data_IF_801787132400
#
_entry.id   IF_801787132400
#
_cell.length_a   1.000
_cell.length_b   1.000
_cell.length_c   1.000
_cell.angle_alpha   90.00
_cell.angle_beta   90.00
_cell.angle_gamma   90.00
#
_symmetry.space_group_name_H-M   'P 1'
#
loop_
_entity.id
_entity.type
_entity.pdbx_description
1 polymer ?
#
# COMPACT_ATOMS: atom_id res chain seq x y z
N UNK A 1 -47.30 61.67 -1.84
CA UNK A 1 -47.13 60.90 -1.58
C UNK A 1 -47.68 59.73 -2.21
N UNK A 2 -46.04 59.05 -2.43
CA UNK A 2 -46.58 57.68 -3.42
C UNK A 2 -45.18 56.82 -2.38
N UNK A 3 -46.12 55.60 -1.90
CA UNK A 3 -45.21 54.53 -1.02
C UNK A 3 -44.90 53.61 -2.96
N UNK A 4 -43.55 53.67 -2.37
CA UNK A 4 -43.01 52.09 -3.27
C UNK A 4 -42.01 51.35 -2.87
N UNK A 5 -42.67 49.93 -2.59
CA UNK A 5 -41.76 48.91 -1.94
C UNK A 5 -40.45 48.21 -2.15
N UNK A 6 -39.41 47.89 -1.31
CA UNK A 6 -38.47 47.27 -1.56
C UNK A 6 -38.51 45.96 -1.70
N UNK A 7 -37.69 45.41 -2.88
CA UNK A 7 -37.60 44.25 -3.14
C UNK A 7 -36.08 43.62 -2.77
N UNK A 8 -35.51 43.33 -1.59
CA UNK A 8 -34.18 43.08 -1.68
C UNK A 8 -33.91 41.70 -2.80
N UNK A 9 -33.34 41.20 -3.47
CA UNK A 9 -32.81 40.31 -3.88
C UNK A 9 -31.99 39.67 -3.66
N UNK A 10 -32.59 38.75 -2.35
CA UNK A 10 -31.37 38.41 -1.92
C UNK A 10 -31.00 37.09 -2.71
N UNK A 11 -29.74 37.41 -3.69
CA UNK A 11 -28.92 35.77 -3.83
C UNK A 11 -28.49 35.00 -2.99
N UNK A 12 -29.23 33.98 -2.95
CA UNK A 12 -29.08 32.70 -2.06
C UNK A 12 -28.27 32.12 -3.24
N UNK A 13 -26.61 32.17 -2.95
CA UNK A 13 -25.82 31.55 -3.57
C UNK A 13 -25.91 29.69 -2.54
N UNK A 14 -26.51 29.25 -3.71
CA UNK A 14 -26.22 27.33 -3.03
C UNK A 14 -25.17 27.55 -2.92
N UNK A 15 -24.07 27.25 -1.92
CA UNK A 15 -23.17 26.98 -1.80
C UNK A 15 -23.29 24.97 -2.10
N UNK A 16 -22.97 24.27 -3.06
CA UNK A 16 -22.90 23.39 -3.80
C UNK A 16 -21.69 23.26 -2.73
N UNK A 17 -21.59 22.66 -1.37
CA UNK A 17 -20.42 21.50 -0.56
C UNK A 17 -20.00 20.53 -2.33
N UNK A 18 -18.93 20.86 -2.58
CA UNK A 18 -18.29 20.20 -3.10
C UNK A 18 -17.99 19.00 -2.04
N UNK A 19 -18.13 18.03 -2.38
CA UNK A 19 -18.16 16.61 -1.12
C UNK A 19 -16.42 17.04 -0.97
N UNK A 20 -16.12 16.96 0.71
CA UNK A 20 -14.96 17.20 1.21
C UNK A 20 -14.01 15.74 0.45
N UNK A 21 -13.20 16.03 0.30
CA UNK A 21 -12.45 14.85 -0.54
C UNK A 21 -12.22 14.49 0.90
N UNK A 22 -12.82 13.18 1.23
CA UNK A 22 -12.47 12.30 1.59
C UNK A 22 -11.41 11.83 2.30
N UNK A 23 -10.38 12.38 3.03
CA UNK A 23 -8.83 11.94 3.45
C UNK A 23 -8.99 10.44 4.17
N UNK A 24 -8.41 9.84 3.59
CA UNK A 24 -8.39 8.17 3.59
C UNK A 24 -8.10 8.48 5.37
N UNK A 25 -8.74 7.64 6.22
CA UNK A 25 -8.85 7.87 7.66
C UNK A 25 -8.30 6.76 7.96
N UNK A 26 -6.43 6.96 8.58
CA UNK A 26 -5.07 5.76 8.67
C UNK A 26 -4.79 5.81 10.40
N UNK A 27 -4.75 4.88 10.24
CA UNK A 27 -3.86 4.27 12.27
C UNK A 27 -2.68 3.72 11.93
N UNK A 28 -1.47 4.26 12.40
CA UNK A 28 -0.13 3.43 12.52
C UNK A 28 -0.51 2.19 13.50
N UNK A 29 -0.11 0.81 12.92
CA UNK A 29 0.00 -0.43 13.41
C UNK A 29 0.90 -0.97 13.57
N UNK A 30 0.95 -2.14 14.88
CA UNK A 30 2.43 -2.40 15.62
C UNK A 30 3.56 -1.24 15.64
N UNK A 31 4.65 -1.79 15.77
CA UNK A 31 6.25 -1.43 15.68
C UNK A 31 6.89 -0.94 14.00
N UNK A 32 7.20 0.08 13.73
CA UNK A 32 8.02 0.25 12.81
C UNK A 32 9.40 -0.64 12.67
N UNK A 33 9.48 -1.09 11.57
CA UNK A 33 10.29 -2.59 11.14
C UNK A 33 11.18 -2.01 10.12
N UNK A 34 11.89 -2.74 9.74
CA UNK A 34 13.01 -2.82 8.26
C UNK A 34 12.12 -3.92 7.73
N UNK A 35 11.71 -3.47 5.98
CA UNK A 35 11.49 -4.07 4.70
C UNK A 35 12.46 -5.33 4.77
N UNK A 36 12.02 -6.60 4.67
CA UNK A 36 12.93 -7.81 4.90
C UNK A 36 12.34 -9.25 3.71
N UNK A 37 13.36 -9.78 3.68
CA UNK A 37 12.71 -11.23 2.38
C UNK A 37 13.57 -12.33 2.88
N UNK A 38 13.48 -12.93 2.26
CA UNK A 38 14.39 -14.61 1.73
C UNK A 38 14.97 -14.51 0.33
N UNK A 39 16.59 -15.47 0.10
CA UNK A 39 16.51 -15.25 -0.77
C UNK A 39 17.53 -16.85 -0.43
N UNK A 40 16.80 -17.67 -0.71
CA UNK A 40 17.13 -19.43 -0.20
C UNK A 40 17.04 -19.02 1.29
N UNK A 41 18.06 -19.42 1.77
CA UNK A 41 18.24 -20.02 3.41
C UNK A 41 19.02 -18.13 3.73
N UNK A 42 19.29 -16.92 3.12
CA UNK A 42 19.30 -15.84 3.57
C UNK A 42 19.09 -14.98 3.26
N UNK A 43 18.60 -14.45 4.96
CA UNK A 43 18.38 -13.14 4.67
C UNK A 43 18.55 -11.90 4.09
N UNK A 44 17.61 -11.27 3.40
CA UNK A 44 17.85 -9.98 2.88
C UNK A 44 17.08 -8.58 3.27
N UNK A 45 17.50 -7.40 3.51
CA UNK A 45 16.84 -6.19 3.94
C UNK A 45 17.08 -5.20 2.40
N UNK A 46 15.68 -4.23 2.45
CA UNK A 46 15.81 -3.76 1.20
C UNK A 46 15.06 -2.30 1.89
N UNK A 47 16.12 -1.68 1.09
CA UNK A 47 15.98 -0.48 1.29
C UNK A 47 15.72 0.85 -0.24
N UNK A 48 14.85 2.27 -0.16
CA UNK A 48 14.61 2.79 -1.23
C UNK A 48 15.95 3.45 -1.74
N UNK A 49 16.52 3.52 -2.80
CA UNK A 49 17.20 4.12 -3.14
C UNK A 49 16.53 4.88 -4.63
N UNK A 50 17.01 5.89 -4.83
CA UNK A 50 16.21 7.03 -5.87
C UNK A 50 15.15 6.57 -5.94
N UNK A 51 14.17 6.21 -4.63
CA UNK A 51 12.54 5.90 -4.39
C UNK A 51 11.96 4.65 -5.11
N UNK A 52 13.18 3.65 -5.58
CA UNK A 52 13.17 2.02 -6.30
C UNK A 52 13.74 1.47 -4.80
N UNK A 53 12.60 0.50 -4.42
CA UNK A 53 13.11 -1.01 -3.75
C UNK A 53 14.22 -1.65 -3.92
N UNK A 54 15.82 -1.76 -3.40
CA UNK A 54 16.59 -2.79 -3.58
C UNK A 54 17.52 -2.95 -2.42
N UNK A 55 18.02 -4.28 -3.06
CA UNK A 55 18.71 -5.61 -2.07
C UNK A 55 19.71 -4.57 -1.14
N UNK A 56 19.45 -4.59 -0.12
CA UNK A 56 20.93 -3.82 0.34
C UNK A 56 21.54 -5.02 1.87
N UNK A 57 22.78 -4.66 2.15
CA UNK A 57 23.21 -5.37 3.06
C UNK A 57 23.19 -5.31 4.68
N UNK A 58 22.83 -3.65 4.58
CA UNK A 58 22.25 -2.76 5.80
C UNK A 58 21.76 -1.64 5.32
N UNK A 59 20.79 -1.28 6.05
CA UNK A 59 19.81 -0.25 6.16
C UNK A 59 19.42 0.50 7.54
N UNK A 60 19.12 1.73 7.54
CA UNK A 60 18.74 2.75 8.71
C UNK A 60 17.11 2.37 8.33
N UNK A 61 16.55 2.83 7.25
CA UNK A 61 15.07 3.02 6.39
C UNK A 61 14.25 1.87 6.68
N UNK A 62 13.11 2.37 7.88
CA UNK A 62 12.19 1.87 8.92
C UNK A 62 10.87 2.29 8.09
N UNK A 63 9.93 1.20 8.46
CA UNK A 63 8.28 1.70 7.85
C UNK A 63 7.40 1.11 8.78
N UNK A 64 6.13 1.98 8.62
CA UNK A 64 5.20 1.54 9.91
C UNK A 64 4.21 1.26 8.48
N UNK A 65 3.23 0.31 9.39
CA UNK A 65 1.80 -0.34 8.73
C UNK A 65 0.76 1.00 9.16
N UNK A 66 -0.04 1.31 7.99
CA UNK A 66 -1.13 2.26 8.42
C UNK A 66 -2.14 1.41 7.97
N UNK A 67 -2.94 1.10 9.57
CA UNK A 67 -4.70 0.06 8.84
C UNK A 67 -5.51 1.71 8.78
N UNK A 68 -5.96 1.13 7.15
CA UNK A 68 -6.62 2.31 6.88
C UNK A 68 -8.35 1.77 6.21
N UNK A 69 -9.07 2.59 6.66
CA UNK A 69 -10.71 2.42 6.05
C UNK A 69 -10.86 2.16 4.51
N UNK A 70 -11.32 1.14 4.29
CA UNK A 70 -11.20 0.90 2.58
C UNK A 70 -12.40 2.46 2.36
N UNK A 71 -11.49 2.61 1.04
CA UNK A 71 -12.72 4.27 0.74
C UNK A 71 -13.22 4.07 -0.30
N UNK A 72 -13.82 2.28 -0.77
CA UNK A 72 -14.96 2.66 -1.34
C UNK A 72 -15.18 0.42 -1.05
N UNK A 73 -16.17 0.00 -1.57
CA UNK A 73 -16.63 -1.50 -1.26
C UNK A 73 -15.49 -2.03 -2.38
N UNK A 74 -15.03 -1.38 -3.78
CA UNK A 74 -14.24 -2.59 -4.61
C UNK A 74 -12.77 -2.49 -3.84
N UNK A 75 -12.50 -2.38 -2.97
CA UNK A 75 -11.29 -2.45 -2.19
C UNK A 75 -11.13 -3.59 -1.20
N UNK A 76 -10.22 -4.47 -1.72
CA UNK A 76 -10.26 -5.51 -0.08
C UNK A 76 -10.24 -4.88 1.02
N UNK A 77 -11.14 -5.61 2.07
CA UNK A 77 -11.69 -4.75 3.18
C UNK A 77 -10.99 -5.77 4.49
N UNK A 78 -11.36 -4.90 5.88
CA UNK A 78 -11.03 -5.76 6.92
C UNK A 78 -11.40 -6.97 7.19
N UNK A 79 -10.42 -8.00 7.44
CA UNK A 79 -11.15 -8.97 7.32
C UNK A 79 -10.66 -9.89 8.76
N UNK A 80 -11.39 -11.32 9.13
CA UNK A 80 -10.69 -12.01 10.63
C UNK A 80 -9.31 -12.08 10.55
N UNK A 81 -8.18 -11.45 11.38
CA UNK A 81 -6.66 -12.41 11.10
C UNK A 81 -5.93 -11.52 10.31
N UNK A 82 -6.35 -10.32 9.38
CA UNK A 82 -5.47 -9.37 9.31
C UNK A 82 -5.82 -7.63 9.06
N UNK A 83 -4.99 -6.73 8.72
CA UNK A 83 -5.50 -5.26 8.71
C UNK A 83 -4.61 -4.97 7.44
N UNK A 84 -5.66 -3.99 7.03
CA UNK A 84 -5.58 -3.46 5.51
C UNK A 84 -5.23 -2.25 5.66
N UNK A 85 -4.14 -1.44 4.80
CA UNK A 85 -3.75 -0.06 4.36
C UNK A 85 -2.77 0.32 3.90
N UNK A 86 -2.21 0.94 4.27
CA UNK A 86 -0.97 1.16 3.55
C UNK A 86 0.48 1.16 4.65
N UNK A 87 1.83 0.72 3.38
CA UNK A 87 2.81 0.51 4.45
C UNK A 87 3.34 2.23 4.15
N UNK A 88 4.19 2.88 5.00
CA UNK A 88 4.76 4.33 4.88
C UNK A 88 5.91 4.55 5.30
N UNK A 89 6.86 5.56 5.16
CA UNK A 89 8.26 5.43 5.76
C UNK A 89 8.18 6.50 6.98
N UNK A 90 8.84 5.66 8.26
CA UNK A 90 8.91 6.10 9.47
C UNK A 90 9.64 7.63 9.61
N UNK A 91 10.44 7.93 8.69
CA UNK A 91 11.03 9.53 8.87
C UNK A 91 9.93 10.51 8.40
N UNK A 92 9.42 9.65 7.07
CA UNK A 92 8.52 10.55 6.23
C UNK A 92 6.68 10.01 6.20
N UNK A 93 5.86 10.01 7.34
CA UNK A 93 4.35 9.70 7.17
C UNK A 93 4.08 10.32 5.57
N UNK A 94 4.34 10.64 4.86
CA UNK A 94 3.57 10.80 3.83
C UNK A 94 3.52 10.47 2.50
N UNK A 95 4.80 9.76 2.99
CA UNK A 95 5.43 8.25 1.23
C UNK A 95 4.93 7.46 2.02
N UNK A 96 4.85 6.48 1.08
CA UNK A 96 4.05 5.56 0.61
C UNK A 96 4.88 4.16 -0.03
N UNK A 97 4.99 3.04 -0.03
CA UNK A 97 5.26 1.75 -0.37
C UNK A 97 4.39 2.22 -1.95
N UNK A 98 4.62 1.88 -2.57
CA UNK A 98 3.62 1.27 -4.11
C UNK A 98 3.99 0.30 -4.84
N UNK A 99 3.15 -0.49 -4.76
CA UNK A 99 3.88 -2.08 -6.34
C UNK A 99 3.58 -1.24 -7.42
N UNK A 100 4.78 -1.65 -8.17
CA UNK A 100 4.82 -1.46 -9.51
C UNK A 100 4.23 -2.34 -10.48
N UNK A 101 2.73 -3.00 -9.87
CA UNK A 101 2.13 -3.92 -10.61
C UNK A 101 1.00 -4.22 -9.83
N UNK A 102 -0.61 -4.48 -10.99
CA UNK A 102 -1.90 -5.42 -9.68
C UNK A 102 -2.03 -6.01 -10.68
N UNK A 103 -1.89 -7.44 -10.19
CA UNK A 103 -2.66 -8.49 -10.54
C UNK A 103 -4.10 -9.19 -10.40
N UNK A 104 -4.80 -9.09 -11.65
CA UNK A 104 -6.10 -9.51 -11.37
C UNK A 104 -6.16 -11.12 -10.31
N UNK A 105 -7.24 -11.16 -10.02
CA UNK A 105 -7.51 -12.62 -9.23
C UNK A 105 -7.78 -13.84 -10.64
N UNK A 106 -8.21 -13.49 -11.54
CA UNK A 106 -9.04 -14.28 -12.40
C UNK A 106 -7.47 -14.15 -13.54
N UNK A 107 -6.82 -15.92 -13.40
CA UNK A 107 -6.01 -16.42 -14.14
C UNK A 107 -5.69 -16.51 -16.02
N UNK A 108 -6.70 -16.11 -16.35
CA UNK A 108 -6.80 -15.25 -17.85
C UNK A 108 -6.17 -14.07 -18.36
N UNK A 109 -6.34 -13.21 -17.12
CA UNK A 109 -5.67 -11.77 -17.11
C UNK A 109 -4.53 -11.36 -16.67
N UNK A 110 -3.87 -10.61 -17.82
CA UNK A 110 -2.41 -10.32 -17.08
C UNK A 110 -2.56 -9.01 -16.39
N UNK A 111 -1.42 -9.00 -15.38
CA UNK A 111 -1.21 -7.70 -14.58
C UNK A 111 -0.77 -6.35 -15.19
N UNK A 112 -1.52 -5.76 -14.81
CA UNK A 112 -1.12 -4.25 -15.55
C UNK A 112 0.28 -3.68 -14.54
N UNK A 113 1.12 -3.72 -15.38
CA UNK A 113 2.05 -2.87 -14.61
C UNK A 113 2.81 -1.47 -15.06
N UNK A 114 2.82 -0.92 -13.81
CA UNK A 114 3.48 0.61 -13.95
C UNK A 114 5.07 0.95 -13.43
N UNK A 115 6.13 1.92 -13.62
CA UNK A 115 7.58 1.72 -13.61
C UNK A 115 8.27 0.35 -13.78
N UNK A 116 7.94 0.16 -14.98
CA UNK A 116 8.91 -1.36 -14.93
C UNK A 116 8.23 -2.72 -14.25
N UNK A 117 7.12 -2.57 -13.20
CA UNK A 117 6.61 -3.22 -12.09
C UNK A 117 7.57 -3.17 -10.94
N UNK A 118 8.70 -2.16 -10.95
CA UNK A 118 9.56 -1.80 -9.99
C UNK A 118 8.40 -1.31 -8.25
N UNK A 119 8.91 -1.70 -7.23
CA UNK A 119 8.24 -1.23 -6.30
C UNK A 119 9.10 0.01 -5.69
N UNK A 120 8.26 1.02 -5.21
CA UNK A 120 8.62 2.41 -5.24
C UNK A 120 8.40 3.09 -3.81
N UNK A 121 8.85 4.15 -3.56
CA UNK A 121 8.62 5.09 -2.56
C UNK A 121 7.76 5.99 -3.38
N UNK A 122 6.67 6.42 -3.48
CA UNK A 122 5.73 7.27 -4.02
C UNK A 122 5.01 8.37 -2.66
N UNK A 123 4.50 9.74 -3.13
CA UNK A 123 3.59 9.94 -1.96
C UNK A 123 2.20 9.08 -1.76
N UNK A 124 1.96 9.53 -0.63
CA UNK A 124 0.72 8.30 -0.33
C UNK A 124 -0.63 8.76 -0.58
N UNK A 125 -1.41 8.40 -1.82
CA UNK A 125 -2.51 8.85 -2.34
C UNK A 125 -3.44 8.51 -1.04
N UNK A 126 -4.59 9.25 -0.38
CA UNK A 126 -5.29 10.03 0.09
C UNK A 126 -7.09 9.43 -0.21
N UNK A 127 -7.44 9.21 -2.10
CA UNK A 127 -7.92 9.03 -2.05
C UNK A 127 -8.22 8.35 -2.99
N UNK A 128 -9.09 7.81 -3.60
CA UNK A 128 -9.70 6.39 -5.05
C UNK A 128 -10.19 7.56 -6.38
N UNK A 129 -9.45 8.29 -6.44
CA UNK A 129 -9.42 9.32 -7.60
C UNK A 129 -10.03 8.57 -9.32
N UNK A 130 -10.74 8.23 -9.95
CA UNK A 130 -10.83 7.77 -11.33
C UNK A 130 -10.39 7.45 -11.95
N UNK A 131 -9.27 6.70 -12.17
CA UNK A 131 -8.71 6.51 -13.36
C UNK A 131 -7.03 6.72 -12.50
N UNK A 132 -6.66 7.05 -11.31
CA UNK A 132 -5.93 7.02 -10.68
C UNK A 132 -5.38 5.72 -9.66
N UNK A 133 -4.49 4.91 -10.01
CA UNK A 133 -4.05 3.53 -10.02
C UNK A 133 -3.47 3.20 -8.25
N UNK A 134 -2.82 5.04 -7.67
CA UNK A 134 -1.93 4.64 -7.12
C UNK A 134 -2.48 4.49 -5.52
N UNK A 135 -3.54 4.65 -5.29
CA UNK A 135 -4.19 3.77 -3.72
C UNK A 135 -4.20 2.59 -4.12
N UNK A 136 -4.98 1.55 -5.66
CA UNK A 136 -4.44 0.60 -5.61
C UNK A 136 -3.60 -0.39 -5.26
N UNK A 137 -2.59 -0.03 -5.72
CA UNK A 137 -0.76 0.17 -5.77
C UNK A 137 -0.40 0.17 -4.33
N UNK A 138 -0.86 1.35 -3.43
CA UNK A 138 -0.47 1.39 -2.26
C UNK A 138 -1.17 0.57 -1.55
N UNK A 139 -2.36 -0.17 -1.77
CA UNK A 139 -2.84 -1.04 -0.58
C UNK A 139 -2.44 -2.65 -0.17
N UNK A 140 -2.08 -2.50 1.06
CA UNK A 140 -1.44 -3.77 1.32
C UNK A 140 -2.65 -4.63 2.65
N UNK A 141 -2.23 -6.07 2.95
CA UNK A 141 -2.84 -6.74 3.70
C UNK A 141 -1.83 -7.14 4.65
N UNK A 142 -1.51 -6.92 5.91
CA UNK A 142 -0.75 -7.38 6.52
C UNK A 142 -1.86 -8.62 7.73
N UNK A 143 -1.17 -9.67 7.87
CA UNK A 143 -1.75 -10.46 8.66
C UNK A 143 -1.72 -10.38 9.99
N UNK A 144 -2.56 -10.30 10.88
CA UNK A 144 -2.24 -10.41 12.90
C UNK A 144 -1.47 -11.77 12.77
N UNK A 145 -0.29 -11.88 12.94
CA UNK A 145 0.42 -13.01 12.92
C UNK A 145 0.57 -13.53 14.25
N UNK A 146 1.22 -14.51 14.13
CA UNK A 146 1.47 -15.61 15.23
C UNK A 146 2.53 -15.06 16.07
N UNK A 147 2.73 -14.91 17.19
CA UNK A 147 4.05 -14.22 17.70
C UNK A 147 5.70 -14.17 17.71
N UNK A 148 5.84 -15.63 16.89
CA UNK A 148 7.26 -16.08 16.50
C UNK A 148 7.93 -15.28 15.08
N UNK A 149 7.22 -14.85 13.98
CA UNK A 149 7.39 -14.50 12.87
C UNK A 149 6.92 -13.34 12.60
N UNK A 150 7.70 -12.25 11.51
CA UNK A 150 7.22 -10.72 11.68
C UNK A 150 6.09 -10.78 10.18
N UNK A 151 5.02 -10.12 10.24
CA UNK A 151 3.95 -10.50 9.28
C UNK A 151 4.31 -10.48 7.79
N UNK A 152 3.97 -11.42 6.85
CA UNK A 152 4.34 -10.65 5.68
C UNK A 152 3.43 -10.05 4.92
N UNK A 153 3.66 -9.53 4.58
CA UNK A 153 2.93 -8.07 3.40
C UNK A 153 3.04 -8.90 2.48
N UNK A 154 1.34 -8.29 1.62
CA UNK A 154 1.00 -8.79 0.04
C UNK A 154 0.28 -7.33 -0.19
N UNK A 155 0.52 -6.95 -1.40
CA UNK A 155 -0.28 -6.00 -2.06
C UNK A 155 -1.46 -6.60 -2.47
N UNK A 156 -2.67 -6.06 -2.16
CA UNK A 156 -3.77 -6.82 -2.40
C UNK A 156 -4.62 -5.34 -3.10
N UNK A 157 -4.95 -4.42 -3.73
CA UNK A 157 -5.69 -3.56 -4.27
C UNK A 157 -7.55 -4.02 -4.11
N UNK A 158 -7.69 -4.72 -4.79
CA UNK A 158 -9.38 -4.28 -5.07
C UNK A 158 -9.81 -5.49 -5.04
N UNK A 159 -10.86 -6.00 -4.36
CA UNK A 159 -11.18 -7.40 -3.84
C UNK A 159 -11.59 -8.46 -5.20
N UNK A 160 -11.45 -8.63 -6.11
CA UNK A 160 -10.91 -9.40 -7.60
C UNK A 160 -9.84 -9.28 -7.69
N UNK A 161 -8.52 -8.48 -7.25
CA UNK A 161 -6.66 -8.78 -7.20
C UNK A 161 -6.87 -9.88 -5.99
N UNK A 162 -5.41 -10.48 -6.73
CA UNK A 162 -4.76 -11.60 -6.14
C UNK A 162 -4.18 -10.91 -5.56
N UNK A 163 -3.49 -11.59 -4.34
CA UNK A 163 -2.41 -10.85 -3.19
C UNK A 163 -1.05 -11.23 -3.78
N UNK A 164 -0.27 -10.24 -4.26
CA UNK A 164 1.22 -10.41 -4.32
C UNK A 164 1.83 -10.34 -3.13
N UNK A 165 2.38 -11.26 -2.93
CA UNK A 165 3.38 -11.11 -1.26
C UNK A 165 5.19 -11.82 -1.59
N UNK A 166 4.72 -12.14 -2.94
CA UNK A 166 6.08 -12.73 -3.74
C UNK A 166 7.10 -11.53 -4.20
N UNK A 167 8.32 -11.68 -4.20
CA UNK A 167 9.51 -10.70 -3.63
C UNK A 167 10.23 -11.28 -5.46
N UNK A 168 10.26 -10.77 -6.41
CA UNK A 168 10.96 -11.01 -7.78
C UNK A 168 12.14 -9.85 -8.08
N UNK A 169 13.53 -10.03 -8.00
CA UNK A 169 14.48 -9.07 -8.18
C UNK A 169 14.95 -8.77 -9.67
N UNK A 170 15.61 -7.68 -10.33
CA UNK A 170 15.68 -7.56 -11.27
C UNK A 170 17.31 -8.00 -11.64
N UNK A 171 18.25 -7.13 -12.20
CA UNK A 171 19.95 -7.90 -12.61
C UNK A 171 20.44 -6.27 -12.51
N UNK A 172 19.45 -5.52 -11.52
CA UNK A 172 20.12 -3.95 -10.89
C UNK A 172 19.39 -4.32 -9.37
N UNK A 173 19.34 -5.61 -8.61
CA UNK A 173 18.75 -5.86 -7.47
C UNK A 173 17.56 -4.82 -7.09
N UNK A 174 17.00 -4.50 -7.95
CA UNK A 174 15.60 -3.76 -7.81
C UNK A 174 14.46 -4.67 -7.53
N UNK A 175 13.60 -4.72 -6.97
CA UNK A 175 12.72 -5.72 -6.87
C UNK A 175 11.35 -4.91 -6.83
N UNK A 176 10.09 -6.40 -7.76
CA UNK A 176 9.00 -6.59 -7.66
C UNK A 176 7.82 -6.97 -7.11
N UNK A 177 7.42 -7.39 -6.91
CA UNK A 177 5.76 -7.84 -6.44
C UNK A 177 5.34 -8.47 -7.18
N UNK A 178 4.65 -10.10 -7.16
CA UNK A 178 4.34 -10.87 -7.94
C UNK A 178 3.05 -12.07 -7.18
N UNK A 179 2.54 -12.92 -7.98
CA UNK A 179 1.75 -13.56 -7.51
C UNK A 179 1.72 -15.06 -6.67
N UNK A 180 1.67 -14.83 -5.33
CA UNK A 180 2.15 -16.25 -4.91
C UNK A 180 1.45 -17.65 -4.75
N UNK A 181 1.80 -18.71 -5.64
CA UNK A 181 1.43 -19.61 -6.54
C UNK A 181 2.17 -21.24 -5.09
N UNK A 182 3.38 -20.82 -5.33
CA UNK A 182 4.04 -22.01 -4.61
C UNK A 182 4.73 -21.45 -3.27
N UNK A 183 4.90 -23.00 -2.97
CA UNK A 183 5.31 -23.09 -1.84
C UNK A 183 7.51 -22.55 -1.53
N UNK A 184 7.99 -22.44 -0.88
CA UNK A 184 9.37 -22.25 -1.22
C UNK A 184 9.95 -20.24 -1.80
N UNK A 185 8.89 -19.68 -1.64
CA UNK A 185 8.91 -18.33 -2.49
C UNK A 185 9.42 -17.26 -1.33
N UNK A 186 10.25 -16.25 -1.99
CA UNK A 186 10.64 -15.42 -1.21
C UNK A 186 9.79 -14.38 -1.33
N UNK A 187 9.28 -13.93 0.40
CA UNK A 187 8.16 -13.03 0.90
C UNK A 187 8.83 -11.62 1.11
N UNK A 188 8.00 -10.65 1.12
CA UNK A 188 8.17 -9.72 1.74
C UNK A 188 7.91 -9.36 3.30
N UNK A 189 8.37 -9.23 4.03
CA UNK A 189 8.37 -8.75 5.79
C UNK A 189 8.32 -7.53 6.02
N UNK A 190 7.34 -7.14 6.88
CA UNK A 190 7.89 -5.83 8.34
C UNK A 190 7.98 -5.83 9.74
N UNK A 191 9.67 -5.99 9.54
CA UNK A 191 9.68 -6.22 11.15
C UNK A 191 11.16 -6.01 11.77
N UNK A 192 11.54 -6.02 12.85
CA UNK A 192 12.99 -5.45 13.60
C UNK A 192 14.16 -6.72 12.63
N UNK A 193 13.67 -8.38 13.11
CA UNK A 193 14.54 -9.18 12.13
C UNK A 193 13.21 -9.98 11.45
N UNK A 194 13.82 -11.10 10.78
CA UNK A 194 12.97 -12.28 10.57
C UNK A 194 13.63 -13.94 10.77
N UNK A 195 12.87 -14.60 11.91
CA UNK A 195 13.76 -15.90 12.36
C UNK A 195 13.98 -16.45 11.08
N UNK A 196 14.71 -17.95 11.27
CA UNK A 196 15.26 -18.16 9.57
C UNK A 196 14.39 -19.81 9.71
N UNK A 197 13.59 -19.83 10.63
CA UNK A 197 11.69 -20.54 10.87
C UNK A 197 10.55 -19.96 10.15
N UNK A 198 11.22 -19.00 9.68
CA UNK A 198 9.91 -17.80 8.94
C UNK A 198 9.68 -18.23 7.63
N UNK A 199 10.36 -19.48 7.03
CA UNK A 199 10.24 -19.69 6.00
C UNK A 199 8.96 -19.93 5.12
#
# INVERSE_FOLDING_TARGET
MKLSLVIVAACIALAQAAPAKRSLNCKAVGNAGFLLGHKGDSKVTYEFDDNVLREVSKTSQKFEFYECDAPSDKYFGTGVGAVIGQIRSKDDASMCVTAGSVAPQASDLEPKTFGEGRVTLEKCACNDSEGDMTLRRQWFTMPLGAPTCPPLISQRGYKNDAAQGMVSEFDDKSVRLVKGDKEGSKYLYLGDDVADSCK
#
